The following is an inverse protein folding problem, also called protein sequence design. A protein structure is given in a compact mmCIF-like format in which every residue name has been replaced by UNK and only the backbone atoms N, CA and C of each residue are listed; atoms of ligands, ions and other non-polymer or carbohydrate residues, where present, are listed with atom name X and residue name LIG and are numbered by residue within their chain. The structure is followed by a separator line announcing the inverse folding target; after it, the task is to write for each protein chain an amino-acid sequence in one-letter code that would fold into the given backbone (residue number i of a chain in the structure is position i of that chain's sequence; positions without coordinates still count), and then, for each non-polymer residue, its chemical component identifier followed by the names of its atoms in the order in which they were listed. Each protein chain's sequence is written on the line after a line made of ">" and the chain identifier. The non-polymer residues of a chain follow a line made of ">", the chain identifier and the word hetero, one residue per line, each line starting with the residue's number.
data_IF_748435842688
#
_entry.id   IF_748435842688
#
_cell.length_a   1.000
_cell.length_b   1.000
_cell.length_c   1.000
_cell.angle_alpha   90.00
_cell.angle_beta   90.00
_cell.angle_gamma   90.00
#
_symmetry.space_group_name_H-M   'P 1'
#
loop_
_entity.id
_entity.type
_entity.pdbx_description
1 polymer ?
#
# COMPACT_ATOMS: atom_id res chain seq x y z
N UNK A 1 14.79 -31.18 33.90
CA UNK A 1 15.44 -32.07 32.93
C UNK A 1 15.18 -31.00 32.04
N UNK A 2 16.69 -30.42 31.73
CA UNK A 2 17.24 -30.29 30.25
C UNK A 2 16.82 -28.30 30.36
N UNK A 3 17.83 -27.53 30.80
CA UNK A 3 18.45 -26.37 30.04
C UNK A 3 18.69 -26.21 29.24
N UNK A 4 18.59 -25.57 28.25
CA UNK A 4 19.60 -25.04 26.85
C UNK A 4 19.93 -24.00 27.54
N UNK A 5 21.01 -23.59 27.61
CA UNK A 5 21.93 -22.30 27.41
C UNK A 5 22.52 -22.28 26.34
N UNK A 6 21.81 -21.07 25.32
CA UNK A 6 22.67 -20.33 24.12
C UNK A 6 23.84 -19.11 24.31
N UNK A 7 24.82 -19.28 24.41
CA UNK A 7 25.63 -18.59 24.07
C UNK A 7 25.87 -17.02 23.51
N UNK A 8 26.12 -15.72 24.02
CA UNK A 8 26.32 -14.67 23.58
C UNK A 8 27.36 -14.68 22.84
N UNK A 9 27.33 -14.04 21.63
CA UNK A 9 28.87 -13.65 21.13
C UNK A 9 28.54 -12.49 20.72
N UNK A 10 29.73 -11.75 21.39
CA UNK A 10 29.67 -10.32 20.98
C UNK A 10 31.02 -10.31 19.85
N UNK A 11 30.78 -9.63 18.67
CA UNK A 11 31.72 -9.13 18.14
C UNK A 11 31.93 -7.56 18.02
N UNK A 12 33.38 -7.83 18.79
CA UNK A 12 33.81 -6.56 18.70
C UNK A 12 34.43 -6.12 17.25
N UNK A 13 34.03 -5.15 16.34
CA UNK A 13 34.21 -4.43 15.03
C UNK A 13 35.19 -3.55 15.51
N UNK A 14 36.54 -3.65 15.08
CA UNK A 14 37.73 -2.82 15.35
C UNK A 14 37.27 -1.62 14.47
N UNK A 15 37.65 -0.40 14.63
CA UNK A 15 37.90 0.55 13.98
C UNK A 15 38.99 0.87 13.42
N UNK A 16 38.73 0.97 12.20
CA UNK A 16 39.57 1.76 11.13
C UNK A 16 39.49 2.72 11.13
N UNK A 17 40.87 3.85 11.06
CA UNK A 17 40.91 5.20 11.02
C UNK A 17 40.59 5.47 9.20
N UNK A 18 39.61 5.82 8.36
CA UNK A 18 39.78 6.46 6.90
C UNK A 18 40.35 7.51 7.07
N UNK A 19 41.23 7.93 6.12
CA UNK A 19 42.28 8.99 6.11
C UNK A 19 40.99 9.95 5.16
N UNK A 20 40.61 11.24 6.14
CA UNK A 20 40.46 12.03 4.75
C UNK A 20 41.68 12.32 3.35
N UNK A 21 40.83 12.48 2.10
CA UNK A 21 40.71 13.71 1.71
C UNK A 21 40.44 13.12 0.05
N UNK A 22 39.55 14.01 -0.66
CA UNK A 22 39.46 14.68 -1.69
C UNK A 22 37.91 15.65 -1.74
N UNK A 23 37.85 16.84 -1.90
CA UNK A 23 36.96 17.70 -1.98
C UNK A 23 36.88 17.58 -3.47
N UNK A 24 35.83 16.78 -3.71
CA UNK A 24 34.90 17.01 -5.43
C UNK A 24 34.05 18.23 -5.24
N UNK A 25 34.50 19.45 -6.17
CA UNK A 25 33.93 20.37 -6.04
C UNK A 25 32.30 20.27 -6.84
N UNK A 26 31.11 21.26 -6.07
CA UNK A 26 30.30 21.66 -6.14
C UNK A 26 29.70 21.57 -8.17
N UNK A 27 29.00 20.95 -8.82
CA UNK A 27 27.80 21.33 -9.55
C UNK A 27 26.85 19.76 -9.92
N UNK A 28 26.40 19.36 -9.36
CA UNK A 28 25.33 18.61 -9.40
C UNK A 28 24.32 18.68 -8.18
N UNK A 29 23.01 19.07 -8.88
CA UNK A 29 22.26 19.06 -8.01
C UNK A 29 21.52 17.01 -8.14
N UNK A 30 22.06 16.79 -7.72
CA UNK A 30 21.23 15.49 -7.08
C UNK A 30 20.98 15.91 -5.77
N UNK A 31 19.56 16.37 -5.84
CA UNK A 31 18.83 16.12 -4.33
C UNK A 31 18.37 14.58 -4.02
N UNK A 32 18.93 14.38 -2.91
CA UNK A 32 18.95 12.52 -2.20
C UNK A 32 17.44 12.54 -2.66
N UNK A 33 16.45 12.89 -2.57
CA UNK A 33 14.68 12.48 -2.89
C UNK A 33 14.36 13.23 -4.07
N UNK A 34 13.18 12.44 -5.01
CA UNK A 34 12.45 13.07 -5.52
C UNK A 34 11.04 12.71 -5.48
N UNK A 35 10.45 13.78 -5.99
CA UNK A 35 8.48 13.53 -5.64
C UNK A 35 7.91 12.57 -6.67
N UNK A 36 7.66 11.77 -6.26
CA UNK A 36 6.65 10.60 -6.88
C UNK A 36 5.31 11.87 -8.08
N UNK A 37 5.14 11.79 -9.24
CA UNK A 37 3.89 12.61 -9.21
C UNK A 37 2.53 12.41 -8.99
N UNK A 38 2.70 10.83 -8.81
CA UNK A 38 1.32 9.97 -9.05
C UNK A 38 1.14 9.42 -7.49
N UNK A 39 2.05 9.38 -6.35
CA UNK A 39 1.20 9.86 -4.69
C UNK A 39 1.40 11.12 -3.93
N UNK A 40 2.16 12.01 -4.83
CA UNK A 40 2.68 13.42 -4.58
C UNK A 40 3.65 13.21 -3.24
N UNK A 41 4.42 11.80 -2.69
CA UNK A 41 5.07 11.74 -1.93
C UNK A 41 6.68 11.98 -2.19
N UNK A 42 7.35 12.53 -1.49
CA UNK A 42 9.20 12.57 -1.23
C UNK A 42 9.79 11.15 -1.34
N UNK A 43 10.23 10.79 -2.35
CA UNK A 43 11.40 9.69 -2.12
C UNK A 43 12.68 9.96 -2.39
N UNK A 44 13.25 8.78 -1.92
CA UNK A 44 14.93 8.89 -2.23
C UNK A 44 15.18 8.52 -3.99
N UNK A 45 15.82 9.95 -3.99
CA UNK A 45 15.51 10.14 -6.07
C UNK A 45 16.20 8.50 -6.56
N UNK A 46 16.65 7.35 -5.83
CA UNK A 46 17.15 6.22 -6.56
C UNK A 46 16.09 5.26 -6.64
N UNK A 47 14.47 5.66 -5.78
CA UNK A 47 13.29 4.96 -5.77
C UNK A 47 12.23 5.64 -7.32
N UNK A 48 12.85 6.58 -7.64
CA UNK A 48 11.75 7.45 -8.37
C UNK A 48 12.15 7.46 -9.99
N UNK A 49 11.81 6.60 -10.69
CA UNK A 49 12.09 6.40 -12.07
C UNK A 49 11.34 7.13 -13.12
N UNK A 50 12.16 7.57 -14.03
CA UNK A 50 11.44 8.26 -15.60
C UNK A 50 10.07 7.48 -16.41
N UNK A 51 9.18 7.42 -16.71
CA UNK A 51 8.82 6.48 -17.24
C UNK A 51 7.29 6.76 -17.87
N UNK A 52 7.28 5.95 -19.15
CA UNK A 52 6.05 6.40 -20.29
C UNK A 52 5.09 5.35 -19.78
N UNK A 53 3.77 6.03 -19.27
CA UNK A 53 2.46 5.31 -18.91
C UNK A 53 1.94 5.14 -20.33
N UNK A 54 1.57 4.61 -20.79
CA UNK A 54 0.68 3.50 -21.72
C UNK A 54 -0.55 3.70 -22.48
N UNK A 55 -1.28 3.79 -20.58
CA UNK A 55 -2.64 3.10 -20.58
C UNK A 55 -4.05 3.86 -20.86
N UNK A 56 -4.02 5.48 -21.27
CA UNK A 56 -4.78 6.01 -22.05
C UNK A 56 -4.11 7.44 -23.00
N UNK A 57 -3.07 7.56 -22.80
CA UNK A 57 -2.03 8.96 -23.54
C UNK A 57 -0.30 8.48 -22.95
N UNK A 58 0.58 8.24 -23.74
CA UNK A 58 1.59 8.13 -23.17
C UNK A 58 2.03 9.22 -22.89
N UNK A 59 2.26 9.66 -21.49
CA UNK A 59 2.57 10.89 -20.99
C UNK A 59 3.90 10.10 -20.00
N UNK A 60 4.98 10.79 -19.77
CA UNK A 60 6.41 10.79 -19.52
C UNK A 60 5.62 11.15 -17.95
N UNK A 61 6.29 10.56 -16.86
CA UNK A 61 6.45 10.66 -15.56
C UNK A 61 7.26 9.97 -14.22
N UNK A 62 7.52 11.07 -13.49
CA UNK A 62 8.69 10.39 -12.30
C UNK A 62 8.07 9.60 -11.52
N UNK A 63 7.64 8.65 -11.22
CA UNK A 63 6.80 7.47 -10.60
C UNK A 63 7.65 6.49 -9.74
N UNK A 64 7.44 6.48 -8.64
CA UNK A 64 8.22 5.73 -7.34
C UNK A 64 8.22 4.18 -7.76
N UNK A 65 9.06 3.72 -7.53
CA UNK A 65 9.00 1.68 -7.87
C UNK A 65 7.80 1.29 -7.39
N UNK A 66 7.03 1.42 -5.76
CA UNK A 66 5.73 1.08 -5.71
C UNK A 66 4.38 1.35 -6.58
N UNK A 67 4.44 2.75 -6.59
CA UNK A 67 3.58 2.87 -7.88
C UNK A 67 3.45 2.66 -9.12
N UNK A 68 4.72 2.28 -9.92
CA UNK A 68 5.06 1.73 -11.12
C UNK A 68 4.67 0.09 -10.71
N UNK A 69 5.05 -0.07 -9.94
CA UNK A 69 4.48 -1.69 -9.68
C UNK A 69 3.60 -2.10 -9.83
N UNK A 70 2.16 -1.12 -8.85
CA UNK A 70 0.88 -1.18 -9.28
C UNK A 70 0.24 -0.97 -10.65
N UNK A 71 0.88 0.08 -11.42
CA UNK A 71 0.35 0.34 -12.43
C UNK A 71 0.50 -0.53 -13.37
N UNK A 72 1.86 -1.42 -13.35
CA UNK A 72 2.10 -2.23 -14.28
C UNK A 72 1.83 -3.85 -14.04
N UNK A 73 1.27 -4.16 -12.64
CA UNK A 73 1.27 -5.25 -12.07
C UNK A 73 -0.14 -5.69 -12.69
N UNK A 74 0.08 -6.97 -13.85
CA UNK A 74 -0.28 -7.87 -14.08
C UNK A 74 -0.11 -9.28 -13.44
N UNK A 75 -1.50 -9.62 -13.10
CA UNK A 75 -2.00 -10.85 -12.66
C UNK A 75 -1.74 -12.17 -13.89
N UNK A 76 -1.78 -13.01 -13.51
CA UNK A 76 -1.81 -14.42 -14.46
C UNK A 76 -3.78 -14.49 -14.50
N UNK A 77 -3.63 -15.01 -15.89
CA UNK A 77 -4.60 -14.87 -15.89
C UNK A 77 -5.88 -16.16 -14.99
N UNK A 78 -7.55 -16.06 -14.51
CA UNK A 78 -8.08 -16.36 -13.56
C UNK A 78 -7.05 -16.59 -11.99
N UNK A 79 -6.53 -15.40 -11.53
CA UNK A 79 -6.55 -15.05 -10.24
C UNK A 79 -7.00 -13.92 -9.98
N UNK A 80 -7.66 -13.88 -8.70
CA UNK A 80 -8.02 -12.41 -8.33
C UNK A 80 -7.53 -11.30 -7.80
N UNK A 81 -7.55 -10.19 -8.52
CA UNK A 81 -6.97 -8.95 -8.43
C UNK A 81 -6.83 -8.53 -7.10
N UNK A 82 -7.68 -8.72 -6.14
CA UNK A 82 -7.94 -8.63 -4.94
C UNK A 82 -6.47 -9.12 -3.56
N UNK A 83 -7.37 -10.36 -3.83
CA UNK A 83 -6.72 -11.80 -2.39
C UNK A 83 -5.52 -12.78 -3.81
N UNK A 84 -5.71 -12.87 -5.04
CA UNK A 84 -4.70 -13.50 -5.57
C UNK A 84 -4.94 -14.96 -5.75
N UNK A 85 -6.29 -15.36 -4.95
CA UNK A 85 -6.83 -16.46 -5.44
C UNK A 85 -7.21 -16.94 -6.52
N UNK A 86 -6.90 -18.47 -7.17
CA UNK A 86 -7.22 -18.96 -8.03
C UNK A 86 -8.78 -18.59 -8.41
N UNK A 87 -9.52 -18.36 -9.37
CA UNK A 87 -10.80 -17.96 -9.81
C UNK A 87 -11.04 -19.17 -10.96
N UNK A 88 -12.20 -19.78 -10.64
CA UNK A 88 -12.84 -20.94 -11.84
C UNK A 88 -14.20 -19.51 -12.41
N UNK A 89 -14.34 -18.84 -11.77
CA UNK A 89 -15.62 -18.11 -12.96
C UNK A 89 -15.45 -16.57 -11.96
N UNK A 90 -14.86 -15.69 -12.73
CA UNK A 90 -14.48 -14.12 -12.06
C UNK A 90 -15.56 -12.93 -13.01
N UNK A 91 -15.57 -11.81 -11.61
CA UNK A 91 -16.18 -10.69 -12.09
C UNK A 91 -15.23 -9.69 -12.81
N UNK A 92 -15.52 -9.35 -13.81
CA UNK A 92 -14.82 -8.44 -14.38
C UNK A 92 -15.30 -7.10 -14.01
N UNK A 93 -13.56 -5.78 -14.12
CA UNK A 93 -14.21 -4.65 -13.25
C UNK A 93 -12.72 -4.04 -13.98
N UNK A 94 -13.66 -2.79 -14.58
CA UNK A 94 -12.84 -1.53 -15.29
C UNK A 94 -13.08 -0.58 -14.36
N UNK A 95 -12.09 0.17 -13.38
CA UNK A 95 -12.39 1.22 -12.54
C UNK A 95 -11.42 2.40 -13.36
N UNK A 96 -12.32 3.11 -13.57
CA UNK A 96 -11.33 4.90 -14.08
C UNK A 96 -10.80 5.81 -12.86
N UNK A 97 -9.73 5.96 -12.18
CA UNK A 97 -9.67 7.17 -11.52
C UNK A 97 -8.47 8.17 -11.60
N UNK A 98 -8.80 9.66 -11.29
CA UNK A 98 -7.87 9.96 -11.68
C UNK A 98 -6.83 9.81 -10.26
N UNK A 99 -5.10 10.33 -10.93
CA UNK A 99 -4.30 9.68 -10.49
C UNK A 99 -3.17 11.07 -10.08
N UNK A 100 -3.15 11.09 -8.93
CA UNK A 100 -2.12 12.43 -8.12
C UNK A 100 -3.44 13.87 -8.37
N UNK A 101 -2.85 14.84 -7.87
CA UNK A 101 -3.04 15.95 -7.95
C UNK A 101 -3.09 16.62 -9.22
N UNK A 102 -2.50 15.82 -10.68
CA UNK A 102 -2.49 16.43 -11.40
C UNK A 102 -3.59 15.64 -12.45
N UNK A 103 -4.54 14.73 -11.42
CA UNK A 103 -6.07 14.28 -12.12
C UNK A 103 -5.80 13.53 -13.79
N UNK A 104 -4.05 13.23 -13.60
CA UNK A 104 -4.07 12.34 -14.68
C UNK A 104 -4.73 10.89 -14.61
N UNK A 105 -5.16 10.19 -15.82
CA UNK A 105 -6.40 9.15 -16.06
C UNK A 105 -5.43 7.85 -15.59
N UNK A 106 -5.90 7.52 -14.47
CA UNK A 106 -5.55 5.77 -14.38
C UNK A 106 -6.76 4.67 -14.48
N UNK A 107 -5.78 3.64 -14.78
CA UNK A 107 -7.03 2.80 -14.86
C UNK A 107 -6.57 1.22 -14.30
N UNK A 108 -7.53 0.97 -13.53
CA UNK A 108 -7.56 -0.85 -12.88
C UNK A 108 -8.32 -1.62 -13.42
N UNK A 109 -7.89 -2.71 -14.28
CA UNK A 109 -8.81 -3.40 -15.06
C UNK A 109 -8.21 -5.21 -14.72
N UNK A 110 -9.73 -5.94 -14.17
CA UNK A 110 -8.98 -7.34 -13.86
C UNK A 110 -10.29 -8.41 -13.54
N UNK A 111 -10.45 -9.60 -12.68
CA UNK A 111 -11.16 -10.45 -12.76
C UNK A 111 -11.10 -10.12 -11.10
N UNK A 112 -12.03 -10.34 -10.59
CA UNK A 112 -13.01 -10.66 -8.56
C UNK A 112 -13.03 -11.34 -8.85
N UNK A 113 -12.65 -12.56 -7.61
CA UNK A 113 -13.75 -13.64 -6.86
C UNK A 113 -15.24 -13.04 -6.54
N UNK A 114 -15.53 -13.96 -6.47
CA UNK A 114 -17.13 -13.38 -5.69
C UNK A 114 -16.97 -12.62 -4.43
N UNK A 115 -16.06 -12.82 -3.92
CA UNK A 115 -16.08 -12.11 -1.81
C UNK A 115 -15.70 -10.90 -2.01
N UNK A 116 -14.79 -10.46 -3.29
CA UNK A 116 -13.98 -9.95 -3.29
C UNK A 116 -15.46 -8.60 -4.28
N UNK A 117 -15.31 -9.02 -5.28
CA UNK A 117 -16.75 -8.29 -6.46
C UNK A 117 -17.48 -7.81 -5.20
N UNK A 118 -18.20 -8.84 -4.40
CA UNK A 118 -19.23 -8.50 -3.11
C UNK A 118 -18.92 -7.17 -2.13
N UNK A 119 -17.98 -7.33 -2.14
CA UNK A 119 -17.35 -6.29 -1.29
C UNK A 119 -17.35 -5.18 -1.87
N UNK A 120 -16.70 -4.82 -2.73
CA UNK A 120 -16.45 -3.88 -3.96
C UNK A 120 -17.51 -3.12 -4.37
N UNK A 121 -19.07 -4.13 -4.65
CA UNK A 121 -19.62 -3.67 -4.62
C UNK A 121 -20.49 -3.10 -4.14
N UNK A 122 -20.33 -3.83 -3.00
CA UNK A 122 -21.04 -3.00 -1.25
C UNK A 122 -19.93 -1.51 -1.26
N UNK A 123 -18.92 -1.81 -1.12
CA UNK A 123 -18.49 -0.40 -0.95
C UNK A 123 -18.95 0.78 -1.86
N UNK A 124 -18.96 0.69 -3.45
CA UNK A 124 -19.66 1.09 -4.33
C UNK A 124 -21.17 1.65 -3.92
N UNK A 125 -21.60 0.65 -3.51
CA UNK A 125 -23.34 0.92 -3.19
C UNK A 125 -23.42 1.85 -1.88
N UNK A 126 -22.27 1.79 -1.14
CA UNK A 126 -22.54 2.22 0.31
C UNK A 126 -22.03 3.87 0.48
N UNK A 127 -21.06 3.85 -0.40
CA UNK A 127 -20.00 4.86 0.02
C UNK A 127 -19.03 4.59 0.92
N UNK A 128 -18.75 3.36 0.98
CA UNK A 128 -17.69 3.41 2.66
C UNK A 128 -18.10 3.96 3.42
N UNK A 129 -19.25 3.52 3.86
CA UNK A 129 -19.81 3.92 5.05
C UNK A 129 -19.59 5.00 5.31
N UNK A 130 -20.30 5.95 4.40
CA UNK A 130 -21.53 7.19 4.98
C UNK A 130 -22.98 6.63 4.72
N UNK A 131 -23.09 5.05 4.81
CA UNK A 131 -24.30 4.46 4.68
C UNK A 131 -25.38 4.78 5.89
N UNK A 132 -25.94 5.31 6.18
CA UNK A 132 -26.66 5.88 7.77
C UNK A 132 -25.77 6.56 8.91
N UNK A 133 -25.99 7.65 9.02
CA UNK A 133 -25.64 8.27 10.39
C UNK A 133 -26.27 7.64 11.44
N UNK A 134 -27.40 6.89 11.52
CA UNK A 134 -28.26 6.30 12.42
C UNK A 134 -27.90 4.68 12.55
N UNK A 135 -27.55 4.44 11.45
CA UNK A 135 -27.22 2.86 11.49
C UNK A 135 -25.24 2.78 12.36
N UNK A 136 -24.63 3.68 11.86
CA UNK A 136 -23.44 3.72 12.48
C UNK A 136 -23.24 4.21 14.09
N UNK A 137 -24.39 5.10 14.13
CA UNK A 137 -24.34 5.49 15.87
C UNK A 137 -25.13 4.12 16.31
N UNK A 138 -25.83 3.27 15.98
CA UNK A 138 -26.56 2.24 16.37
C UNK A 138 -25.52 1.28 16.83
N UNK A 139 -24.28 1.14 15.68
CA UNK A 139 -23.18 0.00 15.72
C UNK A 139 -22.37 0.36 16.90
N UNK A 140 -21.73 2.24 17.17
CA UNK A 140 -21.40 1.73 17.88
C UNK A 140 -21.86 2.19 19.42
N UNK A 141 -22.97 1.94 19.04
CA UNK A 141 -23.64 2.22 20.52
C UNK A 141 -23.96 0.86 20.88
N UNK A 142 -23.70 -0.37 20.17
CA UNK A 142 -24.01 -2.24 19.84
C UNK A 142 -22.04 -2.39 20.83
N UNK A 143 -21.42 -2.08 20.30
CA UNK A 143 -19.91 -2.27 20.30
C UNK A 143 -19.36 -1.62 21.79
N UNK A 144 -19.75 -0.55 21.88
CA UNK A 144 -19.61 0.13 23.61
C UNK A 144 -20.55 -0.97 24.79
N UNK A 145 -21.35 -1.62 24.31
CA UNK A 145 -22.12 -2.30 25.44
C UNK A 145 -21.71 -3.73 25.46
N UNK A 146 -21.55 -3.91 24.49
CA UNK A 146 -20.59 -5.30 24.19
C UNK A 146 -19.29 -5.40 25.35
N UNK A 147 -18.22 -4.29 25.20
CA UNK A 147 -17.06 -3.87 25.56
C UNK A 147 -17.90 -3.33 27.03
N UNK A 148 -18.44 -3.27 27.77
CA UNK A 148 -18.95 -2.75 28.77
C UNK A 148 -19.05 -4.12 29.66
N UNK A 149 -19.90 -5.47 28.85
CA UNK A 149 -20.27 -6.90 29.46
C UNK A 149 -19.03 -7.49 29.65
N UNK A 150 -17.97 -7.37 28.18
CA UNK A 150 -17.00 -7.51 28.74
C UNK A 150 -16.06 -7.39 29.79
N UNK A 151 -15.56 -6.10 30.16
CA UNK A 151 -15.29 -5.21 31.02
C UNK A 151 -15.49 -6.04 32.63
N UNK A 152 -17.10 -6.03 32.63
CA UNK A 152 -17.58 -6.96 33.97
C UNK A 152 -17.41 -7.93 34.13
N UNK A 153 -17.38 -8.86 33.03
CA UNK A 153 -16.73 -10.42 32.82
C UNK A 153 -15.34 -10.51 33.46
N UNK A 154 -14.63 -9.63 33.10
CA UNK A 154 -12.92 -9.14 33.42
C UNK A 154 -13.10 -9.34 34.96
N UNK A 155 -14.24 -7.98 35.53
CA UNK A 155 -13.73 -7.84 37.05
C UNK A 155 -14.10 -8.67 38.02
N UNK A 156 -15.15 -9.93 37.38
CA UNK A 156 -16.12 -11.21 38.16
C UNK A 156 -15.03 -12.29 38.60
N UNK A 157 -13.86 -12.68 37.73
CA UNK A 157 -13.12 -13.08 37.60
C UNK A 157 -12.08 -12.78 38.44
#
# INVERSE_FOLDING_TARGET
>A
MQRRTFLSAAAVLATHPTTAVAEVDADGDTSLTKMCEICGGEKPAEMVDHVSVDTIAPFEADICAACNHVQNHWLDEGQCMQCGDEIGRGFHIEVKFPLGESGLPGMLAGELCGDCAGWVACDINYESVDADEDAHKQLIEILNEEKRRMNKLEETE
#
